data_IF_240954770997
#
_entry.id   IF_240954770997
#
_cell.length_a   1.000
_cell.length_b   1.000
_cell.length_c   1.000
_cell.angle_alpha   90.00
_cell.angle_beta   90.00
_cell.angle_gamma   90.00
#
_symmetry.space_group_name_H-M   'P 1'
#
loop_
_entity.id
_entity.type
_entity.pdbx_description
1 polymer ?
#
# COMPACT_ATOMS: atom_id res chain seq x y z
N UNK A 1 -2.07 -2.98 25.85
CA UNK A 1 -0.71 -2.36 25.14
C UNK A 1 -0.19 -2.13 23.58
N UNK A 2 -0.11 -3.68 23.65
CA UNK A 2 0.76 -4.20 21.76
C UNK A 2 -0.36 -4.03 20.93
N UNK A 3 -1.90 -4.47 21.21
CA UNK A 3 -2.65 -4.10 20.44
C UNK A 3 -3.32 -2.85 20.20
N UNK A 4 -3.08 -1.67 21.00
CA UNK A 4 -3.78 -0.57 21.03
C UNK A 4 -2.45 0.39 20.41
N UNK A 5 -1.25 -0.02 20.44
CA UNK A 5 -0.16 0.49 19.59
C UNK A 5 -0.27 0.05 18.20
N UNK A 6 -0.52 -1.20 18.25
CA UNK A 6 -0.80 -1.86 16.55
C UNK A 6 -1.71 -0.98 15.91
N UNK A 7 -2.94 -0.95 16.48
CA UNK A 7 -4.11 0.04 15.92
C UNK A 7 -3.98 1.36 15.63
N UNK A 8 -3.09 2.14 16.67
CA UNK A 8 -2.83 3.44 16.22
C UNK A 8 -1.37 3.55 15.59
N UNK A 9 -0.65 2.82 15.04
CA UNK A 9 0.10 3.06 14.14
C UNK A 9 -0.77 2.48 12.76
N UNK A 10 -1.41 1.62 12.77
CA UNK A 10 -2.41 1.55 11.57
C UNK A 10 -2.93 2.41 11.24
N UNK A 11 -3.50 3.72 12.18
CA UNK A 11 -4.54 4.47 12.01
C UNK A 11 -3.95 5.22 11.36
N UNK A 12 -2.61 6.09 11.98
CA UNK A 12 -1.43 6.80 11.08
C UNK A 12 -0.96 6.61 9.66
N UNK A 13 -0.94 5.03 9.57
CA UNK A 13 -0.55 4.80 8.00
C UNK A 13 -1.43 5.00 7.81
N UNK A 14 -2.78 4.47 7.64
CA UNK A 14 -4.04 4.61 6.49
C UNK A 14 -4.42 6.15 6.42
N UNK A 15 -4.10 7.05 7.52
CA UNK A 15 -4.31 8.66 7.42
C UNK A 15 -2.99 9.05 6.49
N UNK A 16 -1.93 8.63 6.49
CA UNK A 16 -0.61 8.91 5.73
C UNK A 16 -1.17 8.61 3.94
N UNK A 17 -1.31 7.01 4.03
CA UNK A 17 -2.08 6.32 2.55
C UNK A 17 -2.88 7.71 1.97
N UNK A 18 -4.10 7.43 2.84
CA UNK A 18 -5.10 8.96 2.38
C UNK A 18 -4.44 9.96 2.10
N UNK A 19 -3.67 10.66 2.71
CA UNK A 19 -3.29 12.26 2.07
C UNK A 19 -2.34 11.60 0.71
N UNK A 20 -1.59 10.89 1.09
CA UNK A 20 0.17 10.14 -0.17
C UNK A 20 -1.84 10.10 -1.98
N UNK A 21 -2.36 9.32 -1.40
CA UNK A 21 -3.14 9.09 -2.43
C UNK A 21 -4.26 10.34 -3.04
N UNK A 22 -4.67 11.30 -2.47
CA UNK A 22 -5.70 12.40 -2.53
C UNK A 22 -4.55 13.34 -3.48
N UNK A 23 -3.59 13.46 -2.94
CA UNK A 23 -2.50 14.75 -3.56
C UNK A 23 -2.01 13.76 -5.18
N UNK A 24 -1.90 12.23 -4.96
CA UNK A 24 -1.47 11.93 -6.66
C UNK A 24 -2.76 12.12 -7.69
N UNK A 25 -4.02 11.59 -6.82
CA UNK A 25 -5.41 12.30 -7.48
C UNK A 25 -5.64 13.45 -7.79
N UNK A 26 -5.45 14.45 -7.08
CA UNK A 26 -5.79 15.71 -7.48
C UNK A 26 -4.41 16.38 -8.46
N UNK A 27 -3.15 15.63 -8.36
CA UNK A 27 -2.28 15.87 -9.80
C UNK A 27 -3.08 15.09 -10.82
N UNK A 28 -3.65 14.36 -11.01
CA UNK A 28 -4.18 13.07 -12.20
C UNK A 28 -2.74 12.23 -12.46
N UNK A 29 -2.16 11.82 -11.06
CA UNK A 29 -1.07 10.69 -11.63
C UNK A 29 -1.74 9.76 -11.02
N UNK A 30 -2.71 9.38 -9.98
CA UNK A 30 -3.35 8.30 -9.27
C UNK A 30 -4.53 8.21 -9.35
N UNK A 31 -5.17 6.28 -9.90
CA UNK A 31 -6.89 6.37 -10.34
C UNK A 31 -7.34 6.67 -8.87
N UNK A 32 -8.69 6.90 -9.17
CA UNK A 32 -9.69 7.46 -8.16
C UNK A 32 -10.15 6.49 -7.84
N UNK A 33 -10.31 5.30 -7.47
CA UNK A 33 -11.74 4.20 -6.88
C UNK A 33 -10.71 3.16 -6.45
N UNK A 34 -9.33 3.89 -5.64
CA UNK A 34 -8.65 2.70 -4.89
C UNK A 34 -8.44 3.32 -3.84
N UNK A 35 -8.56 3.00 -2.04
CA UNK A 35 -8.65 3.83 -1.25
C UNK A 35 -7.66 3.32 -0.28
N UNK A 36 -6.73 3.71 0.70
CA UNK A 36 -5.68 3.08 1.27
C UNK A 36 -6.13 1.85 2.16
N UNK A 37 -7.07 1.18 2.43
CA UNK A 37 -7.31 -0.14 2.58
C UNK A 37 -7.20 -0.76 1.83
N UNK A 38 -7.59 -0.46 0.64
CA UNK A 38 -6.86 -1.62 -0.71
C UNK A 38 -5.82 -1.57 -1.17
N UNK A 39 -4.96 -0.41 -0.83
CA UNK A 39 -3.72 -0.74 -0.26
C UNK A 39 -2.49 -1.35 0.65
N UNK A 40 -3.57 -1.48 1.96
CA UNK A 40 -2.65 -1.97 2.94
C UNK A 40 -3.16 -3.25 3.04
N UNK A 41 -4.41 -3.74 2.46
CA UNK A 41 -4.95 -5.22 2.08
C UNK A 41 -4.01 -6.28 0.96
N UNK A 42 -4.17 -5.01 0.24
CA UNK A 42 -2.91 -6.18 -1.35
C UNK A 42 -1.45 -6.18 -0.84
N UNK A 43 -1.10 -4.91 0.03
CA UNK A 43 0.00 -4.93 0.63
C UNK A 43 0.85 -6.51 1.41
N UNK A 44 -0.47 -6.78 2.15
CA UNK A 44 -0.12 -8.00 3.11
C UNK A 44 0.19 -9.25 2.33
N UNK A 45 0.46 -9.52 0.70
CA UNK A 45 1.49 -10.12 0.22
C UNK A 45 2.84 -10.50 0.68
N UNK A 46 3.36 -9.12 0.93
CA UNK A 46 4.21 -9.30 1.43
C UNK A 46 4.98 -9.77 2.94
N UNK A 47 3.99 -9.80 3.53
CA UNK A 47 3.79 -10.71 4.86
C UNK A 47 3.72 -12.75 3.99
N UNK A 48 3.52 -12.61 3.19
CA UNK A 48 3.73 -14.19 2.75
C UNK A 48 4.32 -14.77 1.25
N UNK A 49 5.05 -13.29 1.10
CA UNK A 49 6.29 -14.20 0.22
C UNK A 49 7.81 -14.51 1.13
N UNK A 50 7.35 -15.96 0.60
CA UNK A 50 8.85 -17.23 1.52
C UNK A 50 10.25 -16.59 1.19
N UNK A 51 10.68 -16.36 2.27
CA UNK A 51 12.43 -15.87 2.24
C UNK A 51 13.33 -15.91 1.08
N UNK A 52 13.20 -17.20 0.74
CA UNK A 52 14.15 -17.51 -0.58
C UNK A 52 13.45 -17.02 -1.95
N UNK A 53 12.32 -16.44 -1.69
CA UNK A 53 11.77 -15.62 -3.18
C UNK A 53 11.60 -14.45 -2.83
N UNK A 54 12.14 -13.90 -1.93
CA UNK A 54 11.99 -12.08 -1.48
C UNK A 54 12.78 -11.21 -2.43
N UNK A 55 14.25 -11.91 -2.69
CA UNK A 55 14.69 -10.78 -3.82
C UNK A 55 14.49 -10.21 -4.87
N UNK A 56 13.70 -11.69 -5.39
CA UNK A 56 13.02 -11.66 -7.14
C UNK A 56 11.58 -11.09 -6.60
N UNK A 57 11.00 -11.44 -6.03
CA UNK A 57 8.94 -11.31 -6.16
C UNK A 57 8.75 -10.35 -5.31
N UNK A 58 9.57 -9.70 -3.98
CA UNK A 58 8.82 -8.74 -3.41
C UNK A 58 9.22 -7.62 -4.11
N UNK A 59 10.27 -7.18 -5.22
CA UNK A 59 9.90 -5.94 -5.97
C UNK A 59 9.75 -5.96 -7.04
N UNK A 60 8.98 -7.26 -7.78
CA UNK A 60 8.37 -7.38 -8.76
C UNK A 60 6.36 -6.91 -8.61
N UNK A 61 6.58 -7.49 -7.40
CA UNK A 61 5.05 -7.15 -7.02
C UNK A 61 4.87 -6.37 -6.40
N UNK A 62 5.51 -5.22 -5.84
CA UNK A 62 5.38 -4.20 -5.79
C UNK A 62 5.29 -3.11 -6.51
N UNK A 63 5.97 -3.26 -7.72
CA UNK A 63 5.35 -2.58 -9.01
C UNK A 63 4.53 -2.72 -9.44
N UNK A 64 3.81 -3.97 -9.64
CA UNK A 64 2.54 -4.35 -9.90
C UNK A 64 1.46 -3.19 -8.92
N UNK A 65 1.87 -3.85 -8.21
CA UNK A 65 0.93 -2.74 -7.15
C UNK A 65 0.87 -1.74 -7.30
N UNK A 66 2.21 -1.12 -7.21
CA UNK A 66 2.62 0.50 -7.75
C UNK A 66 2.07 0.61 -8.88
N UNK A 67 2.37 -0.05 -10.20
CA UNK A 67 1.48 0.06 -11.36
C UNK A 67 0.23 0.63 -11.60
N UNK A 68 -0.73 -0.67 -11.18
CA UNK A 68 -2.35 -0.77 -11.01
C UNK A 68 -2.81 0.94 -10.34
N UNK A 69 -1.91 1.43 -9.73
CA UNK A 69 -2.12 2.80 -8.78
C UNK A 69 -2.22 3.74 -9.64
N UNK A 70 -1.53 3.91 -10.82
CA UNK A 70 -1.05 5.39 -12.21
C UNK A 70 -2.17 5.25 -12.69
N UNK A 71 -2.86 5.95 -12.92
CA UNK A 71 -3.85 6.60 -14.31
C UNK A 71 -2.57 6.30 -15.63
N UNK A 72 -3.23 5.15 -16.44
CA UNK A 72 -2.53 4.68 -17.74
C UNK A 72 -3.07 6.55 -18.67
#
# INVERSE_FOLDING_TARGET
MWQDISAQTMGKLAEALTALLDAGRRQGVLRGDVDARDVILLSWYLAHVERAEWDERAPRLLSVLLDGLSVR
#
